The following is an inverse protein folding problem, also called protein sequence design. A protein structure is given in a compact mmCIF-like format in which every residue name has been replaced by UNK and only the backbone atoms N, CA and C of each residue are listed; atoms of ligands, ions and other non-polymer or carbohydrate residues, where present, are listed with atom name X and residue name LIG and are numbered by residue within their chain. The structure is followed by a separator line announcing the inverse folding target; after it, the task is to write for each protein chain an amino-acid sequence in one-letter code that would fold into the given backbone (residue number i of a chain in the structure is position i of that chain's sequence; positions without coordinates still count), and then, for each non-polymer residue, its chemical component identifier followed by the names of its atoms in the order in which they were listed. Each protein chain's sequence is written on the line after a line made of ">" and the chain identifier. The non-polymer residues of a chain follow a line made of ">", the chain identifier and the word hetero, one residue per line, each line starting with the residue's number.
data_IF_963180569748
#
_entry.id   IF_963180569748
#
_cell.length_a   1.000
_cell.length_b   1.000
_cell.length_c   1.000
_cell.angle_alpha   90.00
_cell.angle_beta   90.00
_cell.angle_gamma   90.00
#
_symmetry.space_group_name_H-M   'P 1'
#
loop_
_entity.id
_entity.type
_entity.pdbx_description
1 polymer ?
#
# COMPACT_ATOMS: atom_id res chain seq x y z
N UNK A 1 1.53 3.65 13.15
CA UNK A 1 0.64 2.91 12.04
C UNK A 1 1.60 1.56 12.32
N UNK A 2 3.08 1.41 12.49
CA UNK A 2 3.25 0.05 12.80
C UNK A 2 3.21 -0.60 13.91
N UNK A 3 3.39 0.27 14.86
CA UNK A 3 3.11 -0.27 16.03
C UNK A 3 1.71 -1.05 15.84
N UNK A 4 0.63 -0.49 15.66
CA UNK A 4 -1.01 -0.91 15.99
C UNK A 4 -1.03 -1.97 14.77
N UNK A 5 -0.36 -1.82 13.82
CA UNK A 5 -0.15 -3.57 12.80
C UNK A 5 0.22 -4.48 13.71
N UNK A 6 1.04 -4.64 14.33
CA UNK A 6 1.80 -5.41 15.35
C UNK A 6 1.26 -6.04 16.44
N UNK A 7 0.38 -4.86 16.83
CA UNK A 7 -0.11 -4.99 18.12
C UNK A 7 -1.72 -5.94 17.19
N UNK A 8 -2.13 -6.58 16.15
CA UNK A 8 -3.27 -7.07 15.67
C UNK A 8 -4.27 -6.07 15.12
N UNK A 9 -4.30 -4.90 15.14
CA UNK A 9 -5.16 -4.01 14.60
C UNK A 9 -5.40 -4.03 13.17
N UNK A 10 -6.53 -3.91 12.59
CA UNK A 10 -6.68 -3.63 11.15
C UNK A 10 -6.76 -2.25 10.86
N UNK A 11 -5.91 -1.86 9.57
CA UNK A 11 -5.63 -0.40 9.66
C UNK A 11 -6.42 -0.22 8.02
N UNK A 12 -7.18 0.94 8.12
CA UNK A 12 -7.78 1.57 7.49
C UNK A 12 -7.74 2.93 6.94
N UNK A 13 -6.79 3.07 5.61
CA UNK A 13 -6.32 4.57 5.15
C UNK A 13 -7.54 4.89 3.81
N UNK A 14 -7.89 6.02 4.21
CA UNK A 14 -8.92 6.91 3.63
C UNK A 14 -7.86 8.30 3.58
N UNK A 15 -7.50 8.53 1.98
CA UNK A 15 -6.78 9.79 1.46
C UNK A 15 -7.76 10.38 0.73
N UNK A 16 -7.50 11.71 1.21
CA UNK A 16 -7.91 12.49 -0.31
C UNK A 16 -7.16 13.86 -0.69
N UNK A 17 -6.95 13.51 -1.72
CA UNK A 17 -5.79 14.62 -2.62
C UNK A 17 -6.37 15.60 -3.29
N UNK A 18 -5.68 16.11 -3.62
CA UNK A 18 -6.03 17.42 -5.25
C UNK A 18 -4.61 17.42 -5.65
N UNK A 19 -5.27 17.91 -7.04
CA UNK A 19 -3.80 18.23 -7.99
C UNK A 19 -3.33 19.06 -7.92
N UNK A 20 -2.88 19.62 -7.06
CA UNK A 20 -1.80 20.45 -6.84
C UNK A 20 -2.08 21.46 -5.48
N UNK A 21 -0.96 21.86 -4.79
CA UNK A 21 -0.68 22.73 -4.06
C UNK A 21 -1.16 23.87 -4.07
N UNK A 22 -1.04 24.82 -5.21
CA UNK A 22 -1.55 25.82 -5.64
C UNK A 22 -3.09 25.60 -5.56
N UNK A 23 -3.99 24.75 -5.85
CA UNK A 23 -5.05 24.39 -5.67
C UNK A 23 -5.66 24.24 -4.09
N UNK A 24 -4.85 24.32 -3.51
CA UNK A 24 -5.07 24.00 -1.44
C UNK A 24 -4.86 24.94 -1.17
N UNK A 25 -3.98 25.71 -1.48
CA UNK A 25 -3.54 27.27 -1.03
C UNK A 25 -5.12 28.40 -1.53
N UNK A 26 -5.89 28.17 -2.87
CA UNK A 26 -6.79 28.74 -3.50
C UNK A 26 -8.19 28.51 -2.48
N UNK A 27 -7.98 27.26 -2.06
CA UNK A 27 -9.05 26.94 -1.36
C UNK A 27 -8.89 27.42 -0.05
N UNK A 28 -7.79 27.45 0.77
CA UNK A 28 -7.31 28.07 2.07
C UNK A 28 -7.69 29.92 1.83
N UNK A 29 -7.78 30.40 0.70
CA UNK A 29 -7.85 31.58 0.47
C UNK A 29 -9.31 31.69 0.53
N UNK A 30 -9.97 31.07 -0.54
CA UNK A 30 -11.59 31.19 -0.77
C UNK A 30 -11.99 31.22 0.77
N UNK A 31 -11.54 30.27 1.53
CA UNK A 31 -12.25 29.80 3.24
C UNK A 31 -12.14 31.50 3.91
N UNK A 32 -10.85 31.98 3.77
CA UNK A 32 -10.33 32.82 4.50
C UNK A 32 -11.55 34.16 4.12
N UNK A 33 -11.69 33.87 2.81
CA UNK A 33 -12.69 35.45 2.72
C UNK A 33 -14.02 35.06 3.01
N UNK A 34 -14.71 34.16 3.22
CA UNK A 34 -15.66 33.59 3.96
C UNK A 34 -15.73 33.50 5.99
N UNK A 35 -14.36 33.89 6.27
CA UNK A 35 -14.23 34.43 7.46
C UNK A 35 -13.36 33.05 8.18
N UNK A 36 -12.80 32.45 7.72
CA UNK A 36 -12.26 31.40 8.11
C UNK A 36 -10.85 31.52 8.62
N UNK A 37 -10.39 30.33 9.19
CA UNK A 37 -8.53 30.54 9.61
C UNK A 37 -7.79 30.89 8.52
N UNK A 38 -6.60 31.57 8.26
CA UNK A 38 -5.91 31.93 7.23
C UNK A 38 -4.38 30.80 7.87
N UNK A 39 -3.72 30.32 6.79
CA UNK A 39 -2.54 29.53 6.55
C UNK A 39 -1.42 29.70 6.21
N UNK A 40 -0.18 30.08 6.28
CA UNK A 40 0.38 30.55 5.30
C UNK A 40 1.02 29.75 4.27
N UNK A 41 1.39 30.18 2.92
CA UNK A 41 0.78 29.31 1.72
C UNK A 41 2.14 28.42 1.47
N UNK A 42 3.04 28.56 2.03
CA UNK A 42 4.72 28.35 2.69
C UNK A 42 3.92 26.83 3.57
N UNK A 43 3.85 26.79 4.34
CA UNK A 43 3.38 25.85 5.36
C UNK A 43 2.61 25.20 4.34
N UNK A 44 1.48 25.52 3.66
CA UNK A 44 0.80 24.57 2.87
C UNK A 44 1.30 23.86 1.93
N UNK A 45 2.46 24.86 1.27
CA UNK A 45 3.15 24.16 0.04
C UNK A 45 3.80 22.46 0.67
N UNK A 46 4.44 23.14 2.14
CA UNK A 46 5.44 21.93 2.89
C UNK A 46 4.22 20.73 3.41
N UNK A 47 3.50 21.01 4.17
CA UNK A 47 2.31 19.82 3.90
C UNK A 47 1.64 19.28 3.35
N UNK A 48 1.41 19.89 1.33
CA UNK A 48 1.27 19.34 0.83
C UNK A 48 2.23 18.10 0.18
N UNK A 49 3.08 18.53 0.25
CA UNK A 49 4.38 17.49 -0.23
C UNK A 49 4.54 16.27 0.88
N UNK A 50 4.62 16.61 2.21
CA UNK A 50 5.22 15.82 3.22
C UNK A 50 3.81 14.76 3.12
N UNK A 51 2.43 15.32 2.72
CA UNK A 51 1.13 14.39 2.81
C UNK A 51 1.39 13.36 2.14
N UNK A 52 1.82 13.33 0.73
CA UNK A 52 2.41 12.69 -0.29
C UNK A 52 3.75 11.51 0.12
N UNK A 53 4.12 12.07 0.53
CA UNK A 53 5.34 11.42 1.22
C UNK A 53 4.67 10.19 1.96
N UNK A 54 4.15 10.43 3.11
CA UNK A 54 3.52 9.49 4.09
C UNK A 54 2.47 9.15 3.63
N UNK A 55 1.62 9.28 2.75
CA UNK A 55 0.86 8.61 1.94
C UNK A 55 1.48 7.01 0.98
N UNK A 56 2.73 7.36 0.61
CA UNK A 56 3.37 6.36 0.28
C UNK A 56 3.97 5.45 0.97
N UNK A 57 4.03 6.01 2.37
CA UNK A 57 4.81 5.07 3.38
C UNK A 57 3.09 4.34 4.32
N UNK A 58 2.38 5.33 4.50
CA UNK A 58 1.04 4.58 4.76
C UNK A 58 0.56 3.68 4.34
N UNK A 59 0.22 3.93 3.27
CA UNK A 59 -0.14 2.38 1.93
C UNK A 59 0.31 1.00 1.76
N UNK A 60 1.63 0.89 2.21
CA UNK A 60 2.77 -0.16 2.82
C UNK A 60 1.83 -0.88 4.15
N UNK A 61 1.32 -0.26 5.35
CA UNK A 61 1.40 -0.89 5.94
C UNK A 61 -0.37 -1.07 6.19
N UNK A 62 -1.36 -0.72 5.62
CA UNK A 62 -2.62 0.00 5.84
C UNK A 62 -3.14 -1.61 5.45
N UNK A 63 -3.63 -2.50 6.15
CA UNK A 63 -4.93 -3.23 4.99
C UNK A 63 -6.09 -3.10 4.40
N UNK A 64 -6.57 -1.90 4.08
CA UNK A 64 -7.47 -1.51 3.79
C UNK A 64 -7.14 0.09 3.08
N UNK A 65 -7.43 0.00 1.66
CA UNK A 65 -6.95 1.57 0.99
C UNK A 65 -7.85 1.88 0.38
N UNK A 66 -8.46 3.27 0.55
CA UNK A 66 -9.27 4.44 0.10
C UNK A 66 -9.04 4.97 -0.26
N UNK A 67 -8.35 6.02 -2.09
CA UNK A 67 -8.24 7.17 -2.03
C UNK A 67 -8.99 7.89 -2.78
N UNK A 68 -9.47 9.34 -2.63
CA UNK A 68 -10.00 10.03 -3.68
C UNK A 68 -9.22 11.04 -4.37
N UNK A 69 -9.66 11.81 -5.28
CA UNK A 69 -9.63 12.67 -5.31
C UNK A 69 -10.39 13.85 -5.70
N UNK A 70 -10.53 15.58 -4.50
CA UNK A 70 -11.31 16.25 -4.64
C UNK A 70 -10.75 17.66 -5.13
N UNK A 71 -10.56 17.29 -6.68
CA UNK A 71 -9.63 18.54 -7.35
C UNK A 71 -10.90 19.45 -8.21
N UNK A 72 -11.88 17.98 -8.32
CA UNK A 72 -12.86 19.21 -8.91
C UNK A 72 -14.02 19.63 -8.10
N UNK A 73 -14.57 20.68 -8.72
CA UNK A 73 -15.80 21.33 -7.73
C UNK A 73 -17.04 20.63 -7.55
N UNK A 74 -17.30 20.38 -6.48
CA UNK A 74 -18.43 19.72 -5.69
C UNK A 74 -18.73 18.27 -6.32
N UNK A 75 -17.79 17.34 -6.56
CA UNK A 75 -17.44 16.24 -6.66
C UNK A 75 -16.32 15.22 -6.12
N UNK A 76 -16.18 14.62 -5.33
CA UNK A 76 -15.20 13.78 -4.67
C UNK A 76 -15.29 12.69 -5.56
N UNK A 77 -14.40 12.19 -6.51
CA UNK A 77 -13.99 10.89 -7.05
C UNK A 77 -13.12 9.63 -6.71
N UNK A 78 -13.67 8.65 -6.31
CA UNK A 78 -12.87 7.49 -6.06
C UNK A 78 -11.78 7.45 -7.09
N UNK A 79 -10.25 7.22 -6.64
CA UNK A 79 -9.23 7.05 -7.48
C UNK A 79 -8.86 5.22 -7.67
N UNK A 80 -8.54 5.00 -6.36
CA UNK A 80 -8.31 3.78 -5.92
C UNK A 80 -8.99 3.43 -5.09
N UNK A 81 -8.97 1.65 -4.73
CA UNK A 81 -9.83 0.85 -3.90
C UNK A 81 -8.38 -0.54 -3.45
N UNK A 82 -8.02 -0.91 -2.97
CA UNK A 82 -7.08 -1.91 -2.25
C UNK A 82 -7.20 -2.79 -1.14
N UNK A 83 -7.40 -3.95 -0.81
CA UNK A 83 -7.45 -4.70 0.32
C UNK A 83 -6.79 -5.86 0.31
N UNK A 84 -5.96 -6.04 1.26
CA UNK A 84 -4.99 -7.22 1.74
C UNK A 84 -3.72 -7.42 0.35
N UNK A 85 -3.27 -6.71 -0.02
CA UNK A 85 -2.33 -6.66 -1.40
C UNK A 85 -3.05 -6.33 -2.52
N UNK A 86 -4.44 -6.51 -2.43
CA UNK A 86 -5.10 -6.68 -3.70
C UNK A 86 -5.28 -5.45 -3.85
N UNK A 87 -5.38 -5.06 -5.53
CA UNK A 87 -6.13 -3.92 -5.77
C UNK A 87 -7.82 -4.57 -6.28
N UNK A 88 -8.55 -3.60 -6.18
CA UNK A 88 -9.84 -3.96 -5.47
C UNK A 88 -10.17 -2.91 -6.74
N UNK A 89 -10.07 -2.06 -7.32
CA UNK A 89 -10.55 -0.52 -8.36
C UNK A 89 -9.45 0.09 -8.44
N UNK A 90 -9.50 0.84 -9.62
CA UNK A 90 -8.01 2.15 -10.03
C UNK A 90 -9.24 2.92 -11.29
N UNK A 91 -9.04 3.56 -11.38
CA UNK A 91 -9.74 4.58 -12.11
C UNK A 91 -9.44 4.33 -13.24
N UNK A 92 -9.96 4.82 -14.62
CA UNK A 92 -9.39 4.94 -15.97
C UNK A 92 -8.53 6.40 -16.34
N UNK A 93 -8.64 6.99 -15.60
CA UNK A 93 -7.95 8.66 -15.43
C UNK A 93 -7.34 8.63 -13.97
N UNK A 94 -6.28 8.55 -14.10
CA UNK A 94 -5.11 8.63 -12.65
C UNK A 94 -4.86 9.85 -12.80
N UNK A 95 -4.98 10.60 -11.55
CA UNK A 95 -4.77 11.98 -11.35
C UNK A 95 -3.20 12.07 -11.19
N UNK A 96 -2.64 13.09 -11.46
CA UNK A 96 -0.78 13.62 -11.65
C UNK A 96 -0.99 13.40 -9.79
N UNK A 97 -1.21 14.18 -9.24
CA UNK A 97 -0.92 13.90 -7.94
C UNK A 97 -0.73 12.01 -6.98
N UNK A 98 -1.32 11.21 -7.97
CA UNK A 98 -1.08 10.11 -7.52
C UNK A 98 -0.20 9.24 -7.96
N UNK A 99 -0.01 9.39 -9.15
CA UNK A 99 0.58 8.40 -10.32
C UNK A 99 1.87 8.22 -9.80
N UNK A 100 3.05 8.02 -9.21
CA UNK A 100 3.79 8.43 -8.47
C UNK A 100 3.50 7.08 -7.22
N UNK A 101 2.67 7.48 -6.58
CA UNK A 101 2.40 6.86 -5.14
C UNK A 101 1.86 5.61 -5.97
N UNK A 102 1.01 5.23 -7.11
CA UNK A 102 0.48 4.28 -7.16
C UNK A 102 1.33 3.42 -8.13
N UNK A 103 2.53 3.79 -8.84
CA UNK A 103 3.52 3.20 -9.20
C UNK A 103 4.10 2.13 -8.34
N UNK A 104 4.21 3.25 -7.46
CA UNK A 104 5.51 2.64 -6.17
C UNK A 104 5.06 1.58 -5.22
N UNK A 105 3.85 1.69 -5.02
CA UNK A 105 2.35 1.00 -4.37
C UNK A 105 2.31 -0.20 -5.31
N UNK A 106 1.91 -0.26 -6.67
CA UNK A 106 1.95 -1.78 -7.49
C UNK A 106 3.29 -2.09 -7.32
N UNK A 107 4.89 -1.71 -7.81
CA UNK A 107 5.92 -2.22 -7.39
C UNK A 107 6.16 -2.62 -6.06
N UNK A 108 5.76 -2.31 -5.02
CA UNK A 108 5.70 -3.00 -3.89
C UNK A 108 4.97 -4.53 -3.67
N UNK A 109 4.24 -4.38 -3.82
CA UNK A 109 2.93 -5.70 -4.12
C UNK A 109 3.75 -7.10 -5.08
N UNK A 110 3.79 -6.26 -5.76
CA UNK A 110 4.69 -7.38 -6.75
C UNK A 110 6.63 -8.40 -6.73
N UNK A 111 7.29 -7.07 -5.37
CA UNK A 111 8.31 -7.42 -4.89
C UNK A 111 7.74 -8.74 -3.69
N UNK A 112 6.98 -8.91 -3.38
CA UNK A 112 6.42 -9.72 -1.82
C UNK A 112 5.73 -10.96 -2.88
N UNK A 113 5.95 -11.01 -4.24
CA UNK A 113 5.39 -12.10 -4.53
C UNK A 113 6.36 -12.83 -4.97
N UNK A 114 6.87 -14.19 -4.25
CA UNK A 114 8.23 -15.32 -4.49
C UNK A 114 8.29 -15.15 -6.36
N UNK A 115 9.04 -15.47 -6.82
CA UNK A 115 9.39 -15.27 -8.39
C UNK A 115 9.25 -17.22 -8.73
N UNK A 116 8.59 -17.13 -10.03
CA UNK A 116 8.84 -18.51 -10.37
C UNK A 116 10.02 -19.23 -10.13
N UNK A 117 11.35 -18.69 -10.04
CA UNK A 117 12.50 -19.35 -9.42
C UNK A 117 12.53 -19.80 -8.02
N UNK A 118 11.97 -19.21 -7.19
CA UNK A 118 12.12 -18.53 -5.98
C UNK A 118 10.82 -19.96 -5.63
N UNK A 119 9.62 -20.21 -6.05
CA UNK A 119 8.74 -21.04 -6.22
C UNK A 119 9.03 -22.58 -6.68
N UNK A 120 9.82 -22.72 -7.89
CA UNK A 120 10.92 -23.61 -8.33
C UNK A 120 11.63 -24.13 -7.42
N UNK A 121 12.44 -23.22 -6.63
CA UNK A 121 13.44 -23.65 -5.31
C UNK A 121 12.84 -24.47 -4.29
N UNK A 122 12.14 -23.25 -3.22
CA UNK A 122 11.14 -23.79 -2.99
C UNK A 122 10.80 -25.24 -2.60
N UNK A 123 9.97 -25.27 -3.95
CA UNK A 123 9.28 -26.83 -4.12
C UNK A 123 10.73 -27.82 -4.57
N UNK A 124 11.89 -27.67 -5.17
CA UNK A 124 12.67 -28.54 -5.35
C UNK A 124 13.42 -29.13 -3.62
N UNK A 125 13.20 -27.99 -2.80
CA UNK A 125 13.48 -28.11 -1.80
C UNK A 125 13.44 -28.86 -0.40
N UNK A 126 11.80 -29.11 -0.63
CA UNK A 126 10.66 -29.96 -0.09
C UNK A 126 10.82 -30.94 -0.59
N UNK A 127 11.13 -31.03 -1.61
CA UNK A 127 10.72 -32.46 -2.78
C UNK A 127 12.22 -33.42 -1.97
N UNK A 128 13.59 -32.66 -1.90
CA UNK A 128 14.79 -33.63 -1.32
C UNK A 128 14.72 -33.78 0.08
N UNK A 129 13.83 -32.70 0.96
CA UNK A 129 13.27 -33.11 2.58
C UNK A 129 12.43 -34.43 2.33
N UNK A 130 11.91 -34.53 1.98
CA UNK A 130 10.75 -35.59 1.95
C UNK A 130 11.40 -36.82 1.49
N UNK A 131 12.75 -36.53 0.51
CA UNK A 131 13.24 -38.04 0.07
C UNK A 131 14.31 -38.23 1.17
N UNK A 132 14.56 -37.31 2.02
CA UNK A 132 15.80 -37.86 3.15
C UNK A 132 14.72 -38.42 4.35
N UNK A 133 13.48 -37.95 4.51
CA UNK A 133 12.71 -38.68 5.99
C UNK A 133 11.91 -39.88 5.10
N UNK A 134 12.47 -40.48 4.04
CA UNK A 134 11.65 -41.38 3.62
C UNK A 134 12.67 -42.82 3.54
N UNK A 135 13.95 -42.18 3.46
CA UNK A 135 15.12 -43.34 3.25
C UNK A 135 15.87 -43.28 4.55
N UNK A 136 15.50 -42.88 5.77
CA UNK A 136 15.91 -42.65 7.46
C UNK A 136 15.23 -43.38 7.77
N UNK A 137 13.38 -43.43 7.39
CA UNK A 137 12.48 -44.00 7.90
C UNK A 137 12.60 -45.62 7.44
N UNK A 138 13.46 -46.21 6.12
CA UNK A 138 13.28 -47.19 5.54
C UNK A 138 14.63 -47.84 6.54
N UNK A 139 15.48 -47.17 6.56
CA UNK A 139 16.78 -47.41 7.04
C UNK A 139 16.57 -47.97 9.05
N UNK A 140 15.49 -47.21 9.82
CA UNK A 140 15.24 -47.48 10.92
C UNK A 140 14.43 -48.92 11.08
N UNK A 141 14.09 -49.11 10.01
CA UNK A 141 13.09 -50.33 10.11
C UNK A 141 13.53 -51.42 9.66
N UNK A 142 14.54 -51.45 9.11
CA UNK A 142 15.62 -52.92 8.98
C UNK A 142 16.14 -53.09 10.38
N UNK A 143 16.78 -52.12 10.90
CA UNK A 143 17.27 -52.23 12.48
C UNK A 143 16.56 -53.53 13.37
N UNK A 144 15.20 -53.22 12.94
CA UNK A 144 14.29 -53.64 14.18
C UNK A 144 14.26 -55.19 14.35
N UNK A 145 14.30 -55.79 13.18
CA UNK A 145 13.91 -57.05 13.08
C UNK A 145 15.14 -58.40 12.82
N UNK A 146 15.88 -57.71 13.70
CA UNK A 146 16.85 -58.44 14.29
C UNK A 146 16.79 -58.80 16.21
#
# INVERSE_FOLDING_TARGET
>A
MQDLKDNGYKIHLLYVGLESKELAAKRVEDRVKLGGHNIPKELIYQRYDKSLNNLNLAMKIADAIKIYDNSKDKKRETVFIAENNKILYKSKEIPNWFKDTLNNYINSIHKEKPSLDDIINQAKKECVSINKNKESNINRNFDREK
#
